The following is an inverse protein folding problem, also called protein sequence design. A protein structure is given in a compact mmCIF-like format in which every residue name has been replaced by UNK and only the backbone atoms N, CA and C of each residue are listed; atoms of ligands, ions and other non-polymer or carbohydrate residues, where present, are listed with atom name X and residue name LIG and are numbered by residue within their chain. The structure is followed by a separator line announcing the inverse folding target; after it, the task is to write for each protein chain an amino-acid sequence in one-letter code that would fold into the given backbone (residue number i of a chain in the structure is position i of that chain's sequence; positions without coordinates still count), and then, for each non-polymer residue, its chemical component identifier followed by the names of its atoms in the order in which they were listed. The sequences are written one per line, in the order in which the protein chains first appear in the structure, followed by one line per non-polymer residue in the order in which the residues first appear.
data_IF_943150178100
#
_entry.id   IF_943150178100
#
_cell.length_a   1.000
_cell.length_b   1.000
_cell.length_c   1.000
_cell.angle_alpha   90.00
_cell.angle_beta   90.00
_cell.angle_gamma   90.00
#
_symmetry.space_group_name_H-M   'P 1'
#
loop_
_entity.id
_entity.type
_entity.pdbx_description
1 polymer ?
#
# COMPACT_ATOMS: atom_id res chain seq x y z
N UNK A 1 -14.69 14.41 4.94
CA UNK A 1 -13.96 13.59 3.52
C UNK A 1 -12.98 12.64 3.98
N UNK A 2 -13.07 11.23 3.85
CA UNK A 2 -12.47 10.16 4.45
C UNK A 2 -11.11 10.21 3.59
N UNK A 3 -9.92 9.64 4.28
CA UNK A 3 -8.69 10.02 3.34
C UNK A 3 -9.05 9.33 2.25
N UNK A 4 -9.11 8.28 1.95
CA UNK A 4 -9.70 7.48 0.58
C UNK A 4 -10.03 8.57 -0.57
N UNK A 5 -11.24 9.59 -0.16
CA UNK A 5 -11.41 10.32 -1.10
C UNK A 5 -10.40 11.39 -1.30
N UNK A 6 -9.90 12.09 -0.44
CA UNK A 6 -8.53 12.79 -0.78
C UNK A 6 -7.46 12.09 -1.79
N UNK A 7 -7.21 11.01 -1.22
CA UNK A 7 -5.99 10.14 -2.36
C UNK A 7 -6.55 9.95 -3.86
N UNK A 8 -8.24 9.86 -3.89
CA UNK A 8 -8.35 9.95 -5.22
C UNK A 8 -8.69 10.75 -6.12
N UNK A 9 -8.97 12.49 -5.35
CA UNK A 9 -8.88 13.40 -5.44
C UNK A 9 -7.25 13.41 -6.49
N UNK A 10 -6.36 13.66 -5.00
CA UNK A 10 -5.34 13.52 -6.01
C UNK A 10 -4.40 13.19 -7.13
N UNK A 11 -4.87 11.97 -7.22
CA UNK A 11 -4.61 11.31 -8.69
C UNK A 11 -5.60 11.60 -9.74
N UNK A 12 -6.64 12.23 -9.80
CA UNK A 12 -7.02 12.80 -10.96
C UNK A 12 -6.56 14.14 -10.97
N UNK A 13 -6.19 14.91 -9.73
CA UNK A 13 -5.91 16.17 -9.58
C UNK A 13 -4.08 16.18 -10.68
N UNK A 14 -2.95 15.35 -9.80
CA UNK A 14 -2.11 15.38 -10.40
C UNK A 14 -1.48 14.18 -11.55
N UNK A 15 -2.93 14.05 -12.59
CA UNK A 15 -2.90 12.94 -13.75
C UNK A 15 -2.02 11.96 -13.28
N UNK A 16 -2.04 11.11 -12.47
CA UNK A 16 -1.17 9.58 -12.30
C UNK A 16 -2.65 8.95 -12.25
N UNK A 17 -1.98 7.78 -12.37
CA UNK A 17 -2.96 6.35 -12.82
C UNK A 17 -2.82 5.87 -11.02
N UNK A 18 -2.02 5.91 -10.17
CA UNK A 18 -1.66 4.94 -8.91
C UNK A 18 -0.92 5.65 -8.12
N UNK A 19 -0.69 6.05 -6.57
CA UNK A 19 -0.06 6.41 -6.03
C UNK A 19 0.21 4.80 -5.11
N UNK A 20 1.74 4.80 -5.12
CA UNK A 20 2.45 3.97 -4.07
C UNK A 20 2.89 4.78 -2.72
N UNK A 21 2.07 4.29 -1.66
CA UNK A 21 2.95 4.85 0.06
C UNK A 21 3.51 3.62 0.56
N UNK A 22 5.23 3.59 0.74
CA UNK A 22 6.00 2.99 1.36
C UNK A 22 6.60 3.29 2.94
N UNK A 23 5.53 4.36 2.99
CA UNK A 23 6.33 4.72 4.48
C UNK A 23 5.17 4.42 5.48
N UNK A 24 5.10 4.10 6.87
CA UNK A 24 4.31 4.25 7.74
C UNK A 24 3.87 4.73 8.17
N UNK A 25 3.85 6.12 8.53
CA UNK A 25 3.03 7.14 8.68
C UNK A 25 2.19 7.25 7.07
N UNK A 26 2.50 7.15 6.07
CA UNK A 26 1.63 7.33 5.68
C UNK A 26 0.30 6.29 5.10
N UNK A 27 0.66 5.23 5.37
CA UNK A 27 -0.43 4.19 5.57
C UNK A 27 -0.82 4.22 6.47
N UNK A 28 -0.60 4.72 7.87
CA UNK A 28 -1.39 5.33 9.12
C UNK A 28 -2.07 6.06 8.96
N UNK A 29 -1.51 7.53 7.89
CA UNK A 29 -2.52 8.26 7.64
C UNK A 29 -3.45 7.68 6.51
N UNK A 30 -3.44 7.14 5.91
CA UNK A 30 -4.18 6.77 4.79
C UNK A 30 -5.63 5.90 5.66
N UNK A 31 -5.48 4.90 6.21
CA UNK A 31 -6.22 4.35 6.97
C UNK A 31 -7.00 4.70 8.20
N UNK A 32 -6.40 6.36 8.54
CA UNK A 32 -7.29 6.99 9.89
C UNK A 32 -6.97 6.29 11.05
N UNK A 33 -6.28 5.39 10.62
CA UNK A 33 -5.56 4.57 12.17
C UNK A 33 -6.17 3.13 12.40
N UNK A 34 -6.77 2.89 11.69
CA UNK A 34 -8.24 1.80 11.60
C UNK A 34 -6.73 0.32 11.26
N UNK A 35 -5.54 0.76 11.02
CA UNK A 35 -4.18 -0.42 10.95
C UNK A 35 -3.69 -0.88 12.21
N UNK A 36 -3.96 -2.34 12.55
CA UNK A 36 -3.19 -2.67 13.73
C UNK A 36 -1.87 -2.00 14.55
N UNK A 37 -1.57 -1.51 15.52
CA UNK A 37 -0.58 -0.95 15.94
C UNK A 37 0.81 -1.86 15.55
N UNK A 38 0.52 -2.98 16.00
CA UNK A 38 1.77 -3.86 16.23
C UNK A 38 2.27 -4.33 14.76
N UNK A 39 1.82 -3.73 13.47
CA UNK A 39 2.95 -3.58 12.19
C UNK A 39 4.45 -2.82 12.83
N UNK A 40 5.19 -3.29 12.96
CA UNK A 40 6.82 -2.97 13.13
C UNK A 40 7.17 -1.81 12.71
N UNK A 41 6.32 -0.86 13.67
CA UNK A 41 7.37 0.82 13.01
C UNK A 41 8.57 0.93 13.65
N UNK A 42 9.50 -0.35 14.00
CA UNK A 42 11.19 0.39 14.16
C UNK A 42 11.85 0.72 12.90
N UNK A 43 11.06 0.25 11.66
CA UNK A 43 12.39 1.06 10.25
C UNK A 43 10.84 1.75 10.13
N UNK A 44 11.36 3.01 8.88
CA UNK A 44 10.86 3.45 8.48
C UNK A 44 9.99 3.54 7.00
N UNK A 45 10.39 1.77 7.02
CA UNK A 45 9.56 1.35 5.38
C UNK A 45 8.56 0.32 6.05
N UNK A 46 7.18 0.60 5.63
CA UNK A 46 6.04 -0.62 6.03
C UNK A 46 6.54 -2.11 6.46
N UNK A 47 5.75 -3.16 6.85
CA UNK A 47 5.99 -4.26 7.23
C UNK A 47 5.41 -4.57 5.18
N UNK A 48 4.47 -3.56 5.01
CA UNK A 48 3.63 -3.63 3.79
C UNK A 48 4.05 -2.40 2.85
N UNK A 49 3.48 -2.32 1.76
CA UNK A 49 3.73 -1.21 1.00
C UNK A 49 2.17 -0.98 0.15
N UNK A 50 1.44 -0.05 -0.10
CA UNK A 50 0.19 0.54 -0.36
C UNK A 50 -0.01 0.97 -2.08
N UNK A 51 -0.55 0.44 -2.78
CA UNK A 51 -0.39 0.76 -4.22
C UNK A 51 -2.06 1.00 -4.26
N UNK A 52 -2.40 2.53 -4.38
CA UNK A 52 -3.73 3.00 -4.37
C UNK A 52 -4.24 3.38 -5.92
N UNK A 53 -5.86 2.90 -6.40
CA UNK A 53 -6.00 3.23 -7.55
C UNK A 53 -7.05 3.86 -7.57
N UNK A 54 -8.18 4.56 -8.92
CA UNK A 54 -9.15 4.78 -8.58
C UNK A 54 -10.21 3.85 -8.03
N UNK A 55 -9.96 2.72 -8.34
CA UNK A 55 -10.72 1.28 -7.83
C UNK A 55 -10.41 0.78 -6.84
N UNK A 56 -9.20 0.32 -6.96
CA UNK A 56 -8.63 -0.50 -5.62
C UNK A 56 -7.90 -0.24 -4.93
N UNK A 57 -7.40 -1.03 -3.41
CA UNK A 57 -6.72 0.02 -3.09
C UNK A 57 -5.88 -1.68 -2.53
N UNK A 58 -3.96 -1.84 -2.84
CA UNK A 58 -3.63 -3.01 -3.19
C UNK A 58 -2.35 -3.28 -2.07
N UNK A 59 -2.52 -4.07 -0.89
CA UNK A 59 -1.61 -4.13 -0.53
C UNK A 59 0.13 -4.97 -0.69
N UNK A 60 0.94 -4.75 -0.69
CA UNK A 60 2.15 -5.39 -1.36
C UNK A 60 2.73 -6.10 0.22
N UNK A 61 2.86 -7.57 0.31
CA UNK A 61 3.60 -8.14 1.74
C UNK A 61 4.52 -8.73 1.29
N UNK A 62 5.12 -9.80 1.78
CA UNK A 62 6.00 -10.95 1.89
C UNK A 62 4.99 -11.96 2.21
N UNK A 63 5.13 -13.21 1.83
CA UNK A 63 4.01 -14.21 1.64
C UNK A 63 3.76 -14.78 3.30
N UNK A 64 5.04 -14.94 3.64
CA UNK A 64 5.16 -15.65 4.90
C UNK A 64 4.37 -14.53 6.44
N UNK A 65 4.33 -13.42 6.21
CA UNK A 65 3.28 -12.44 6.45
C UNK A 65 1.53 -11.80 6.07
N UNK A 66 1.41 -12.25 4.69
CA UNK A 66 0.19 -12.28 3.94
C UNK A 66 -1.22 -12.20 5.10
N UNK A 67 -1.01 -13.10 5.12
CA UNK A 67 -2.49 -13.82 6.19
C UNK A 67 -2.63 -12.84 7.63
N UNK A 68 -1.47 -12.82 8.14
CA UNK A 68 -1.47 -12.07 9.49
C UNK A 68 -2.37 -10.57 8.92
N UNK A 69 -1.13 -9.89 7.98
CA UNK A 69 -1.88 -8.78 7.25
C UNK A 69 -3.08 -8.74 6.82
N UNK A 70 -3.60 -9.66 6.40
CA UNK A 70 -4.67 -9.33 5.73
C UNK A 70 -6.00 -9.82 7.04
N UNK A 71 -5.54 -10.54 8.13
CA UNK A 71 -6.87 -11.05 9.01
C UNK A 71 -6.82 -9.92 10.32
N UNK A 72 -5.59 -9.43 10.65
CA UNK A 72 -5.45 -8.77 11.67
C UNK A 72 -4.92 -7.40 11.48
N UNK A 73 -4.26 -6.78 10.39
CA UNK A 73 -3.80 -5.81 10.46
C UNK A 73 -4.84 -4.52 9.36
N UNK A 74 -4.78 -5.49 8.03
CA UNK A 74 -5.51 -3.93 7.22
C UNK A 74 -7.39 -4.14 7.06
N UNK A 75 -8.21 -3.28 6.86
CA UNK A 75 -9.50 -3.31 6.38
C UNK A 75 -9.69 -4.32 5.06
N UNK A 76 -10.83 -4.80 5.47
CA UNK A 76 -11.18 -5.64 4.57
C UNK A 76 -11.47 -5.76 3.07
N UNK A 77 -11.60 -4.40 2.35
CA UNK A 77 -11.29 -4.10 1.28
C UNK A 77 -10.30 -3.92 0.37
N UNK A 78 -8.96 -3.88 1.35
CA UNK A 78 -7.57 -3.92 0.43
C UNK A 78 -7.50 -5.31 0.46
N UNK A 79 -7.00 -5.27 -1.46
CA UNK A 79 -6.56 -6.64 -1.84
C UNK A 79 -5.01 -6.52 -1.51
N UNK A 80 -4.97 -8.29 -1.20
CA UNK A 80 -3.78 -8.53 -1.00
C UNK A 80 -2.71 -9.06 -2.28
N UNK A 81 -1.46 -8.50 -2.39
CA UNK A 81 -0.68 -8.69 -3.24
C UNK A 81 0.10 -9.31 -2.62
N UNK A 82 0.97 -10.97 -2.09
CA UNK A 82 2.26 -11.04 -1.46
C UNK A 82 3.24 -11.82 -2.50
N UNK A 83 4.47 -11.63 -1.98
CA UNK A 83 5.24 -12.49 -3.10
C UNK A 83 6.18 -13.12 -2.31
N UNK A 84 6.35 -14.17 -2.88
CA UNK A 84 7.17 -15.51 -2.86
C UNK A 84 8.67 -15.53 -2.81
N UNK A 85 9.56 -15.53 -1.73
CA UNK A 85 11.12 -15.43 -2.15
C UNK A 85 11.76 -14.28 -1.84
N UNK A 86 13.20 -14.34 -2.30
CA UNK A 86 14.46 -13.34 -1.92
C UNK A 86 14.00 -12.30 -2.90
N UNK A 87 12.90 -12.22 -3.78
CA UNK A 87 12.94 -10.83 -4.67
C UNK A 87 12.85 -9.75 -3.63
N UNK A 88 13.44 -8.15 -3.85
CA UNK A 88 13.11 -7.63 -2.81
C UNK A 88 11.53 -7.17 -3.13
N UNK A 89 10.95 -6.32 -2.08
CA UNK A 89 9.74 -5.76 -1.91
C UNK A 89 9.88 -4.73 -3.28
N UNK A 90 10.79 -3.76 -3.00
CA UNK A 90 11.26 -3.45 -4.75
C UNK A 90 11.22 -3.86 -5.72
N UNK A 91 11.45 -4.95 -6.39
CA UNK A 91 11.74 -5.56 -7.30
C UNK A 91 9.95 -5.90 -7.61
N UNK A 92 9.46 -6.57 -6.53
CA UNK A 92 7.85 -6.72 -6.55
C UNK A 92 7.36 -5.51 -7.07
N UNK A 93 7.31 -4.18 -6.47
CA UNK A 93 6.31 -3.28 -6.43
C UNK A 93 7.04 -2.28 -8.12
N UNK A 94 7.83 -2.78 -8.37
CA UNK A 94 8.72 -2.04 -9.51
C UNK A 94 8.14 -2.86 -10.55
N UNK A 95 7.96 -4.17 -10.49
CA UNK A 95 7.01 -4.67 -11.72
C UNK A 95 5.50 -4.73 -11.80
N UNK A 96 4.96 -4.70 -10.63
CA UNK A 96 3.85 -4.15 -10.92
C UNK A 96 3.50 -2.63 -11.47
N UNK A 97 4.08 -1.58 -10.79
CA UNK A 97 4.17 -0.27 -11.22
C UNK A 97 4.14 0.03 -12.32
N UNK A 98 5.46 -1.13 -13.47
CA UNK A 98 5.40 -1.00 -14.52
C UNK A 98 3.98 -1.13 -15.46
N UNK A 99 3.01 -1.54 -14.44
CA UNK A 99 1.63 -2.02 -15.83
C UNK A 99 1.22 -0.31 -16.08
N UNK A 100 1.37 0.59 -15.10
CA UNK A 100 1.07 1.85 -14.59
C UNK A 100 1.78 2.97 -15.61
N UNK A 101 1.77 3.71 -16.91
CA UNK A 101 2.32 5.20 -17.39
C UNK A 101 2.77 5.85 -16.27
N UNK A 102 2.35 6.29 -15.40
CA UNK A 102 2.74 7.79 -14.28
C UNK A 102 2.14 7.07 -12.84
N UNK A 103 3.35 7.05 -12.14
CA UNK A 103 2.45 6.55 -10.84
C UNK A 103 3.69 7.83 -9.76
N UNK A 104 2.89 8.13 -8.61
CA UNK A 104 3.56 9.00 -7.60
C UNK A 104 4.06 7.93 -6.30
N UNK A 105 5.32 8.61 -6.02
CA UNK A 105 5.48 7.35 -5.00
C UNK A 105 5.61 8.52 -3.82
N UNK A 106 5.83 7.83 -2.10
CA UNK A 106 6.24 9.23 -1.29
C UNK A 106 7.45 9.12 -0.73
#
# INVERSE_FOLDING_TARGET
MKRHEIVKEYITEASVEAIMLTRDSNIQWFFEGEVDPRIDTSSEFGGFWLLITHSMVIALCPDYDSERVKDEVLPRDVEILSFSGLLSMIDSASRLCSKFKKIAVD
#
